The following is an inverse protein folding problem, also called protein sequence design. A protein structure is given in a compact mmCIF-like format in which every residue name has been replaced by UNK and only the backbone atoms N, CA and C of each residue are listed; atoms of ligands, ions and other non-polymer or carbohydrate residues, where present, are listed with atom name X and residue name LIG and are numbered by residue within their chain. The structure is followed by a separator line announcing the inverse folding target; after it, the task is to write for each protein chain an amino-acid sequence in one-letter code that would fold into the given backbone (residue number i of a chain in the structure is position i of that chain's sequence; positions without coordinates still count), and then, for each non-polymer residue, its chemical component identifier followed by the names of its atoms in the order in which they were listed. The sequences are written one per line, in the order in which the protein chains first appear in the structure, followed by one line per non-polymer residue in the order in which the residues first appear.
data_IF_566842046069
#
_entry.id   IF_566842046069
#
_cell.length_a   1.000
_cell.length_b   1.000
_cell.length_c   1.000
_cell.angle_alpha   90.00
_cell.angle_beta   90.00
_cell.angle_gamma   90.00
#
_symmetry.space_group_name_H-M   'P 1'
#
loop_
_entity.id
_entity.type
_entity.pdbx_description
1 polymer ?
#
# COMPACT_ATOMS: atom_id res chain seq x y z
N UNK A 1 5.47 -30.43 -1.92
CA UNK A 1 6.05 -28.86 -1.12
C UNK A 1 7.00 -28.38 -0.86
N UNK A 2 8.14 -29.60 -0.44
CA UNK A 2 9.74 -29.16 -0.26
C UNK A 2 10.25 -27.99 -1.10
N UNK A 3 10.13 -28.88 -2.21
CA UNK A 3 11.14 -28.34 -3.44
C UNK A 3 10.48 -26.67 -3.81
N UNK A 4 9.36 -26.46 -3.48
CA UNK A 4 8.02 -25.19 -3.91
C UNK A 4 8.58 -24.47 -2.89
N UNK A 5 9.17 -24.71 -1.51
CA UNK A 5 9.72 -23.79 -0.58
C UNK A 5 10.73 -23.38 -0.88
N UNK A 6 11.74 -24.21 -1.01
CA UNK A 6 13.21 -24.04 -1.40
C UNK A 6 13.29 -23.04 -2.70
N UNK A 7 12.25 -22.91 -3.94
CA UNK A 7 12.47 -22.39 -4.71
C UNK A 7 11.75 -20.95 -4.30
N UNK A 8 11.14 -20.77 -3.93
CA UNK A 8 10.47 -19.71 -2.87
C UNK A 8 11.51 -18.71 -2.04
N UNK A 9 12.56 -19.39 -1.15
CA UNK A 9 13.96 -19.04 -0.39
C UNK A 9 14.71 -18.48 -1.92
N UNK A 10 15.09 -19.52 -2.99
CA UNK A 10 15.50 -18.67 -4.15
C UNK A 10 15.19 -17.55 -4.40
N UNK A 11 13.89 -17.17 -4.80
CA UNK A 11 13.16 -16.34 -5.48
C UNK A 11 13.96 -15.13 -4.72
N UNK A 12 13.20 -15.18 -3.28
CA UNK A 12 14.03 -13.91 -2.33
C UNK A 12 15.12 -14.27 -2.15
N UNK A 13 16.06 -14.78 -2.49
CA UNK A 13 17.27 -14.59 -2.51
C UNK A 13 18.20 -13.77 -3.63
N UNK A 14 17.58 -13.54 -4.69
CA UNK A 14 17.59 -13.27 -5.72
C UNK A 14 16.86 -11.80 -5.99
N UNK A 15 15.31 -11.69 -5.50
CA UNK A 15 14.67 -10.73 -5.71
C UNK A 15 14.14 -10.24 -4.18
N UNK A 16 14.85 -9.91 -3.77
CA UNK A 16 14.84 -9.06 -2.08
C UNK A 16 13.45 -8.21 -1.94
N UNK A 17 14.08 -7.42 -2.41
CA UNK A 17 12.73 -6.83 -2.84
C UNK A 17 10.82 -6.64 -2.96
N UNK A 18 11.28 -8.26 -3.20
CA UNK A 18 9.68 -8.91 -3.50
C UNK A 18 9.30 -9.96 -2.13
N UNK A 19 10.36 -9.95 -1.08
CA UNK A 19 10.17 -11.03 -0.08
C UNK A 19 9.01 -10.66 0.68
N UNK A 20 8.56 -9.95 0.80
CA UNK A 20 7.05 -9.46 1.92
C UNK A 20 6.17 -9.67 0.68
N UNK A 21 5.66 -9.69 -0.35
CA UNK A 21 5.01 -10.21 -0.96
C UNK A 21 4.99 -12.19 -1.56
N UNK A 22 6.42 -12.58 -1.48
CA UNK A 22 6.68 -14.04 -1.58
C UNK A 22 6.00 -14.74 -0.39
N UNK A 23 6.13 -14.13 0.40
CA UNK A 23 5.73 -14.89 1.89
C UNK A 23 4.57 -14.48 2.44
N UNK A 24 3.95 -13.55 1.61
CA UNK A 24 2.52 -13.09 2.10
C UNK A 24 1.47 -14.48 1.17
N UNK A 25 1.93 -14.75 0.29
CA UNK A 25 1.18 -15.95 -0.62
C UNK A 25 1.08 -17.13 0.30
N UNK A 26 -0.14 -17.39 0.33
CA UNK A 26 -0.31 -18.67 0.56
C UNK A 26 -0.73 -20.01 -0.41
N UNK A 27 0.00 -21.06 -0.36
CA UNK A 27 0.01 -22.50 -1.35
C UNK A 27 -0.94 -23.04 -1.01
N UNK A 28 -1.66 -23.31 -2.19
CA UNK A 28 -2.44 -24.43 -1.63
C UNK A 28 -2.20 -25.81 -3.49
N UNK A 29 -2.18 -26.88 -3.06
CA UNK A 29 -1.54 -28.34 -3.73
C UNK A 29 -2.85 -28.19 -4.10
N UNK A 30 -2.92 -28.13 -5.82
CA UNK A 30 -4.38 -28.53 -6.66
C UNK A 30 -3.94 -29.27 -7.80
N UNK A 31 -3.96 -30.69 -7.86
CA UNK A 31 -3.97 -31.22 -9.26
C UNK A 31 -4.75 -30.76 -10.50
N UNK A 32 -5.51 -30.11 -9.96
CA UNK A 32 -5.87 -29.54 -11.14
C UNK A 32 -5.92 -28.12 -12.88
N UNK A 33 -5.11 -27.55 -11.54
CA UNK A 33 -4.07 -26.56 -12.16
C UNK A 33 -3.19 -27.12 -12.77
N UNK A 34 -3.12 -26.35 -14.18
CA UNK A 34 -2.00 -26.66 -15.23
C UNK A 34 -0.12 -26.89 -14.61
N UNK A 35 0.21 -25.67 -14.03
CA UNK A 35 1.57 -25.13 -13.34
C UNK A 35 1.18 -24.63 -12.34
N UNK A 36 1.00 -23.06 -12.06
CA UNK A 36 1.44 -22.90 -10.84
C UNK A 36 0.31 -21.37 -11.43
N UNK A 37 -1.03 -20.56 -10.46
CA UNK A 37 -1.57 -19.74 -10.50
C UNK A 37 -1.90 -18.88 -9.76
N UNK A 38 -2.05 -17.91 -9.57
CA UNK A 38 -2.89 -16.97 -8.16
C UNK A 38 -4.06 -16.47 -8.49
N UNK A 39 -5.11 -16.78 -7.48
CA UNK A 39 -6.40 -15.79 -7.81
C UNK A 39 -5.94 -14.44 -6.99
N UNK A 40 -7.53 -13.66 -7.42
CA UNK A 40 -7.50 -12.15 -6.65
C UNK A 40 -7.15 -12.15 -4.79
N UNK A 41 -7.65 -13.10 -4.18
CA UNK A 41 -7.50 -13.43 -2.65
C UNK A 41 -6.28 -13.65 -2.69
N UNK A 42 -5.02 -13.35 -3.63
CA UNK A 42 -3.83 -13.84 -2.76
C UNK A 42 -3.32 -15.08 -2.75
N UNK A 43 -3.83 -16.10 -2.47
CA UNK A 43 -3.32 -17.49 -2.67
C UNK A 43 -2.62 -17.85 -3.87
N UNK A 44 -1.86 -18.79 -4.03
CA UNK A 44 -0.71 -19.73 -4.89
C UNK A 44 -0.86 -20.41 -5.04
N UNK A 45 -1.88 -21.49 -6.14
CA UNK A 45 -2.37 -22.65 -6.62
C UNK A 45 -0.64 -23.47 -7.17
N UNK A 46 -0.59 -24.55 -6.67
CA UNK A 46 0.80 -25.44 -7.06
C UNK A 46 0.24 -26.66 -7.97
N UNK A 47 0.39 -27.23 -8.53
CA UNK A 47 0.32 -28.44 -9.45
C UNK A 47 1.51 -29.48 -8.96
N UNK A 48 1.24 -30.19 -8.19
CA UNK A 48 2.29 -31.10 -8.15
C UNK A 48 3.15 -31.62 -8.76
N UNK A 49 2.50 -32.26 -10.15
CA UNK A 49 3.54 -32.98 -11.09
C UNK A 49 4.28 -31.42 -11.98
N UNK A 50 3.57 -30.20 -12.03
CA UNK A 50 4.75 -29.26 -12.49
C UNK A 50 5.88 -28.38 -11.21
N UNK A 51 5.60 -28.85 -10.31
CA UNK A 51 6.62 -28.87 -9.28
C UNK A 51 7.56 -29.69 -9.04
N UNK A 52 7.20 -31.25 -9.24
CA UNK A 52 8.29 -32.46 -9.67
C UNK A 52 9.08 -31.90 -10.96
N UNK A 53 8.53 -31.87 -11.55
CA UNK A 53 9.24 -31.39 -12.72
C UNK A 53 10.42 -30.80 -13.28
N UNK A 54 10.08 -29.20 -13.19
CA UNK A 54 10.72 -28.19 -13.27
C UNK A 54 11.40 -28.20 -12.08
N UNK A 55 13.02 -27.28 -13.02
CA UNK A 55 14.09 -27.06 -11.77
C UNK A 55 13.33 -26.06 -10.78
N UNK A 56 15.07 -25.77 -9.70
CA UNK A 56 14.26 -24.61 -8.81
C UNK A 56 14.29 -23.48 -8.72
N UNK A 57 15.50 -22.98 -9.87
CA UNK A 57 15.87 -22.35 -10.22
C UNK A 57 14.36 -21.65 -11.32
N UNK A 58 13.83 -22.47 -11.91
CA UNK A 58 12.64 -21.83 -13.09
C UNK A 58 11.60 -21.76 -12.61
N UNK A 59 11.05 -22.62 -11.29
CA UNK A 59 10.28 -22.11 -10.36
C UNK A 59 10.37 -21.06 -9.26
N UNK A 60 11.17 -20.94 -9.18
CA UNK A 60 11.82 -19.50 -8.64
C UNK A 60 11.27 -18.51 -9.31
N UNK A 61 11.65 -17.98 -10.70
CA UNK A 61 11.10 -17.43 -11.97
C UNK A 61 9.59 -17.56 -11.65
N UNK A 62 8.99 -18.63 -12.09
CA UNK A 62 7.49 -18.44 -11.95
C UNK A 62 6.67 -17.91 -10.54
N UNK A 63 7.71 -18.02 -9.00
CA UNK A 63 7.18 -17.39 -8.11
C UNK A 63 7.10 -16.05 -8.24
N UNK A 64 8.06 -15.40 -8.90
CA UNK A 64 8.20 -14.02 -9.27
C UNK A 64 7.02 -13.39 -9.90
N UNK A 65 6.88 -14.25 -10.88
CA UNK A 65 5.89 -14.15 -12.54
C UNK A 65 4.71 -14.14 -11.62
N UNK A 66 3.85 -14.92 -10.49
CA UNK A 66 2.73 -15.06 -10.23
C UNK A 66 2.71 -13.88 -9.68
N UNK A 67 3.55 -13.45 -8.68
CA UNK A 67 3.57 -12.55 -7.58
C UNK A 67 3.55 -11.08 -8.26
N UNK A 68 3.72 -10.86 -9.15
CA UNK A 68 4.10 -9.34 -10.08
C UNK A 68 2.69 -9.21 -10.83
N UNK A 69 1.43 -10.38 -10.87
CA UNK A 69 0.33 -9.99 -11.28
C UNK A 69 -0.34 -9.42 -9.90
N UNK A 70 0.18 -9.96 -8.87
CA UNK A 70 -0.94 -9.49 -7.70
C UNK A 70 -0.28 -7.96 -7.48
N UNK A 71 0.94 -7.51 -7.07
CA UNK A 71 2.06 -6.61 -7.13
C UNK A 71 1.49 -5.53 -8.21
N UNK A 72 1.37 -5.66 -9.26
CA UNK A 72 0.79 -4.90 -10.23
C UNK A 72 -0.56 -4.82 -10.56
N UNK A 73 -1.60 -5.17 -9.41
CA UNK A 73 -3.17 -5.56 -9.81
C UNK A 73 -3.15 -5.83 -11.43
N UNK A 74 -2.73 -6.33 -12.10
CA UNK A 74 -3.12 -7.28 -13.00
C UNK A 74 -4.39 -7.32 -13.41
N UNK A 75 -5.02 -8.20 -12.60
CA UNK A 75 -6.77 -8.80 -12.80
C UNK A 75 -7.65 -7.22 -12.61
N UNK A 76 -7.16 -6.03 -11.32
CA UNK A 76 -8.18 -5.34 -11.23
C UNK A 76 -7.72 -4.01 -12.28
N UNK A 77 -6.61 -3.78 -12.46
CA UNK A 77 -6.16 -2.99 -13.56
C UNK A 77 -7.19 -3.45 -15.20
N UNK A 78 -6.94 -4.68 -15.35
CA UNK A 78 -7.03 -5.66 -16.78
C UNK A 78 -9.31 -5.15 -16.73
N UNK A 79 -9.10 -5.19 -15.89
CA UNK A 79 -11.08 -5.20 -15.52
C UNK A 79 -11.74 -3.87 -15.94
N UNK A 80 -10.82 -2.98 -15.12
CA UNK A 80 -10.87 -1.34 -15.23
C UNK A 80 -10.71 -1.26 -17.01
N UNK A 81 -9.55 -1.45 -17.75
CA UNK A 81 -9.42 -1.56 -19.09
C UNK A 81 -10.52 -1.82 -20.12
N UNK A 82 -11.39 -3.32 -19.88
CA UNK A 82 -12.10 -3.72 -20.23
C UNK A 82 -13.78 -3.19 -19.98
N UNK A 83 -13.68 -2.74 -18.58
CA UNK A 83 -14.80 -1.27 -19.10
C UNK A 83 -15.23 -0.81 -19.69
N UNK A 84 -13.89 0.24 -19.98
CA UNK A 84 -13.80 1.42 -20.40
C UNK A 84 -13.73 1.31 -22.11
N UNK A 85 -13.46 0.28 -22.66
CA UNK A 85 -13.50 -0.17 -23.91
C UNK A 85 -14.03 -1.36 -24.54
N UNK A 86 -15.47 -1.69 -23.58
CA UNK A 86 -16.18 -2.51 -24.15
C UNK A 86 -15.68 -4.23 -24.44
N UNK A 87 -14.72 -4.06 -23.88
CA UNK A 87 -14.10 -5.73 -24.42
C UNK A 87 -14.15 -6.50 -23.48
N UNK A 88 -14.64 -7.69 -23.71
CA UNK A 88 -15.64 -8.73 -22.53
C UNK A 88 -15.43 -10.01 -24.11
N UNK A 89 -15.18 -10.91 -22.80
CA UNK A 89 -15.22 -11.97 -23.95
C UNK A 89 -13.66 -13.09 -23.70
N UNK A 90 -13.96 -14.61 -23.81
CA UNK A 90 -12.58 -15.32 -23.92
C UNK A 90 -11.32 -14.71 -24.30
N UNK A 91 -11.60 -14.13 -25.56
CA UNK A 91 -10.31 -13.89 -26.65
C UNK A 91 -9.94 -12.30 -25.57
N UNK A 92 -10.29 -11.53 -25.23
CA UNK A 92 -9.95 -10.19 -24.62
C UNK A 92 -9.31 -10.59 -23.43
N UNK A 93 -10.35 -11.85 -22.73
CA UNK A 93 -9.42 -12.01 -21.28
C UNK A 93 -7.68 -12.82 -21.41
N UNK A 94 -7.73 -13.24 -22.65
CA UNK A 94 -6.46 -14.27 -22.73
C UNK A 94 -5.62 -12.70 -23.25
N UNK A 95 -6.06 -12.38 -23.87
CA UNK A 95 -5.24 -10.72 -24.95
C UNK A 95 -5.05 -9.84 -23.17
N UNK A 96 -5.37 -9.83 -22.16
CA UNK A 96 -5.35 -8.97 -21.43
C UNK A 96 -3.99 -10.09 -20.58
N UNK A 97 -4.30 -11.27 -20.24
CA UNK A 97 -3.62 -11.94 -19.89
C UNK A 97 -1.63 -11.70 -20.42
N UNK A 98 -1.88 -12.25 -22.17
CA UNK A 98 -0.55 -11.93 -22.40
C UNK A 98 0.01 -10.55 -22.60
N UNK A 99 -0.66 -9.63 -22.53
CA UNK A 99 -0.15 -8.34 -22.26
C UNK A 99 0.14 -8.04 -20.90
N UNK A 100 -0.33 -8.50 -19.55
CA UNK A 100 -0.08 -8.75 -18.27
C UNK A 100 1.90 -9.26 -18.55
N UNK A 101 1.36 -10.82 -19.33
CA UNK A 101 3.05 -11.29 -18.91
C UNK A 101 3.81 -10.46 -20.16
N UNK A 102 3.86 -9.88 -21.06
CA UNK A 102 4.84 -8.99 -21.76
C UNK A 102 4.98 -7.94 -20.47
N UNK A 103 4.26 -7.38 -19.80
CA UNK A 103 4.94 -6.51 -18.78
C UNK A 103 5.77 -6.79 -17.67
N UNK A 104 5.68 -8.51 -17.36
CA UNK A 104 6.39 -9.07 -16.63
C UNK A 104 7.29 -9.47 -16.66
N UNK A 105 7.29 -10.49 -17.63
CA UNK A 105 8.69 -11.45 -18.32
C UNK A 105 9.34 -10.24 -19.24
N UNK A 106 9.70 -8.98 -19.12
CA UNK A 106 10.71 -8.02 -20.05
C UNK A 106 11.43 -7.80 -18.61
N UNK A 107 10.81 -8.27 -17.70
CA UNK A 107 12.12 -7.24 -16.17
C UNK A 107 12.39 -8.63 -15.37
N UNK A 108 11.71 -9.81 -15.35
CA UNK A 108 11.98 -10.65 -14.50
C UNK A 108 13.08 -11.42 -14.15
N UNK A 109 13.42 -12.11 -15.29
CA UNK A 109 14.89 -13.18 -15.82
C UNK A 109 15.95 -12.36 -15.98
N UNK A 110 16.96 -13.02 -15.82
CA UNK A 110 18.21 -12.82 -15.38
C UNK A 110 18.78 -12.51 -13.53
N UNK A 111 19.71 -11.99 -13.56
CA UNK A 111 20.45 -12.46 -12.68
C UNK A 111 20.01 -13.06 -11.34
N UNK A 112 19.98 -14.50 -11.98
CA UNK A 112 19.91 -15.72 -11.04
C UNK A 112 18.41 -16.33 -11.53
N UNK A 113 17.66 -15.64 -12.51
CA UNK A 113 16.26 -16.07 -12.82
C UNK A 113 16.50 -16.69 -14.25
N UNK A 114 16.58 -18.08 -14.27
CA UNK A 114 16.23 -18.56 -15.97
C UNK A 114 15.43 -18.01 -16.87
N UNK A 115 15.62 -17.61 -18.26
CA UNK A 115 14.34 -17.16 -18.96
C UNK A 115 13.74 -18.48 -19.24
N UNK A 116 12.58 -19.17 -19.35
CA UNK A 116 11.65 -20.49 -20.04
C UNK A 116 11.90 -20.40 -21.36
N UNK A 117 12.31 -21.59 -22.02
CA UNK A 117 12.64 -21.71 -23.42
C UNK A 117 10.97 -20.95 -23.98
N UNK A 118 9.55 -20.75 -23.09
CA UNK A 118 8.17 -20.90 -23.61
C UNK A 118 7.71 -19.60 -23.08
N UNK A 119 9.09 -18.52 -22.47
CA UNK A 119 8.52 -17.08 -21.65
C UNK A 119 7.79 -16.17 -23.11
N UNK A 120 6.66 -15.96 -22.48
CA UNK A 120 5.80 -14.59 -23.32
C UNK A 120 5.79 -13.53 -23.57
N UNK A 121 7.13 -13.22 -24.64
CA UNK A 121 7.71 -11.99 -24.08
C UNK A 121 6.94 -10.79 -26.07
N UNK A 122 7.21 -9.50 -25.40
CA UNK A 122 6.88 -8.52 -26.27
C UNK A 122 7.40 -9.13 -27.69
N UNK A 123 8.57 -9.67 -27.84
CA UNK A 123 9.60 -10.00 -28.97
C UNK A 123 8.81 -11.07 -30.47
N UNK A 124 7.58 -11.79 -29.54
CA UNK A 124 6.74 -12.52 -30.29
C UNK A 124 6.25 -11.74 -31.63
N UNK A 125 5.83 -10.51 -31.28
CA UNK A 125 4.85 -9.45 -32.42
C UNK A 125 6.02 -8.17 -32.68
N UNK A 126 7.70 -8.56 -32.10
CA UNK A 126 8.67 -6.95 -32.80
C UNK A 126 8.18 -6.16 -31.98
N UNK A 127 7.31 -5.84 -30.15
CA UNK A 127 7.13 -4.64 -30.10
C UNK A 127 8.45 -4.76 -28.91
N UNK A 128 8.15 -3.38 -28.48
CA UNK A 128 9.42 -2.98 -27.75
C UNK A 128 9.01 -3.64 -26.22
N UNK A 129 10.03 -3.66 -25.72
CA UNK A 129 9.80 -4.15 -24.00
C UNK A 129 9.89 -2.95 -23.34
N UNK A 130 9.70 -3.07 -22.06
CA UNK A 130 9.26 -2.36 -20.73
C UNK A 130 7.70 -1.47 -20.68
N UNK A 131 6.83 -1.72 -21.17
CA UNK A 131 5.74 -1.13 -21.86
C UNK A 131 4.54 -1.69 -20.56
N UNK A 132 3.55 -0.86 -20.06
CA UNK A 132 2.52 -1.55 -19.55
C UNK A 132 1.83 -2.12 -20.25
N UNK A 133 1.02 -3.07 -19.55
CA UNK A 133 -0.42 -3.61 -20.11
C UNK A 133 -1.21 -3.40 -21.07
N UNK A 134 -1.49 -2.26 -20.37
CA UNK A 134 -2.60 -1.40 -21.23
C UNK A 134 -2.11 -0.40 -22.34
N UNK A 135 -0.56 -0.19 -22.57
CA UNK A 135 0.23 0.01 -23.52
C UNK A 135 0.16 -0.78 -24.72
N UNK A 136 0.56 -2.00 -24.00
CA UNK A 136 0.50 -3.28 -25.24
C UNK A 136 -0.92 -3.53 -25.88
N UNK A 137 -1.87 -3.56 -25.09
CA UNK A 137 -3.54 -3.82 -25.04
C UNK A 137 -3.53 -2.86 -26.59
N UNK A 138 -3.36 -1.33 -26.28
CA UNK A 138 -3.57 -0.25 -26.82
C UNK A 138 -2.69 -0.48 -28.41
N UNK A 139 -1.40 -1.06 -28.34
CA UNK A 139 -0.48 -1.28 -29.54
C UNK A 139 -0.87 -2.15 -30.11
N UNK A 140 -1.33 -3.39 -29.93
CA UNK A 140 -1.56 -4.40 -30.52
C UNK A 140 -3.08 -5.35 -30.02
N UNK A 141 -3.39 -6.21 -31.34
CA UNK A 141 -4.86 -6.92 -31.21
C UNK A 141 -4.10 -8.44 -30.27
N UNK A 142 -2.98 -8.72 -30.67
CA UNK A 142 -2.65 -10.19 -30.06
C UNK A 142 -3.47 -11.77 -31.03
N UNK A 143 -3.73 -10.99 -31.58
CA UNK A 143 -5.05 -11.94 -32.16
C UNK A 143 -4.47 -13.37 -32.90
N UNK A 144 -3.13 -13.04 -33.49
CA UNK A 144 -1.94 -14.28 -33.99
C UNK A 144 -1.79 -14.78 -32.81
N UNK A 145 -1.65 -14.77 -31.89
CA UNK A 145 -0.92 -15.35 -30.49
C UNK A 145 -1.92 -16.02 -29.44
N UNK A 146 -3.35 -15.85 -30.16
CA UNK A 146 -4.35 -16.62 -28.71
C UNK A 146 -4.56 -17.79 -28.96
N UNK A 147 -4.71 -18.35 -30.65
CA UNK A 147 -4.76 -20.07 -30.18
C UNK A 147 -3.40 -20.46 -30.04
N UNK A 148 -2.35 -20.42 -29.89
CA UNK A 148 -1.03 -20.79 -29.36
C UNK A 148 -0.89 -20.34 -28.00
N UNK A 149 -1.10 -19.76 -27.38
CA UNK A 149 -1.36 -19.34 -25.81
C UNK A 149 -2.56 -19.33 -25.49
N UNK A 150 -3.50 -20.15 -25.83
CA UNK A 150 -4.37 -20.42 -25.33
C UNK A 150 -4.80 -21.33 -23.95
N UNK A 151 -3.19 -21.96 -23.52
CA UNK A 151 -2.77 -22.59 -22.73
C UNK A 151 -2.67 -22.02 -21.33
N UNK A 152 -2.30 -20.73 -21.85
CA UNK A 152 -1.47 -19.71 -20.57
C UNK A 152 -2.84 -19.60 -19.85
N UNK A 153 -2.96 -19.59 -18.51
CA UNK A 153 -3.36 -19.38 -17.33
C UNK A 153 -2.58 -19.14 -15.84
N UNK A 154 -2.61 -18.15 -15.46
CA UNK A 154 -1.99 -17.57 -14.28
C UNK A 154 -3.02 -17.47 -13.20
N UNK A 155 -4.37 -17.87 -12.93
CA UNK A 155 -5.25 -17.48 -12.45
C UNK A 155 -6.09 -16.28 -12.45
N UNK A 156 -7.39 -16.21 -12.09
CA UNK A 156 -8.11 -14.89 -11.76
C UNK A 156 -7.17 -13.86 -10.78
N UNK A 157 -6.03 -13.80 -10.37
CA UNK A 157 -5.06 -12.87 -10.12
C UNK A 157 -4.37 -11.92 -10.98
N UNK A 158 -4.23 -12.37 -12.38
CA UNK A 158 -3.85 -11.99 -13.43
C UNK A 158 -5.02 -11.50 -14.26
N UNK A 159 -5.73 -12.32 -14.15
CA UNK A 159 -7.35 -11.78 -15.27
C UNK A 159 -8.03 -11.72 -14.84
N UNK A 160 -9.10 -11.75 -13.70
CA UNK A 160 -10.04 -11.70 -12.73
C UNK A 160 -10.83 -12.52 -13.47
N UNK A 161 -10.62 -13.54 -14.20
CA UNK A 161 -11.90 -14.56 -14.44
C UNK A 161 -11.69 -15.65 -12.90
N UNK A 162 -12.58 -15.82 -12.29
CA UNK A 162 -12.31 -17.11 -11.31
C UNK A 162 -12.46 -18.52 -12.06
N UNK A 163 -11.61 -19.38 -11.39
CA UNK A 163 -11.25 -20.62 -12.16
C UNK A 163 -11.88 -21.58 -10.65
N UNK A 164 -12.62 -22.71 -11.13
CA UNK A 164 -12.91 -24.08 -10.44
C UNK A 164 -12.18 -24.34 -9.05
N UNK A 165 -10.63 -24.31 -9.33
CA UNK A 165 -9.79 -24.82 -8.39
C UNK A 165 -9.91 -23.63 -7.52
N UNK A 166 -9.87 -22.39 -7.56
CA UNK A 166 -9.97 -21.52 -7.00
C UNK A 166 -10.92 -21.34 -5.36
N UNK A 167 -10.29 -21.01 -4.46
CA UNK A 167 -11.21 -21.25 -3.48
C UNK A 167 -12.25 -20.12 -3.06
N UNK A 168 -12.23 -19.08 -4.08
CA UNK A 168 -13.08 -17.85 -4.00
C UNK A 168 -12.72 -17.14 -2.37
N UNK A 169 -14.00 -15.71 -2.20
CA UNK A 169 -13.85 -15.02 -1.45
C UNK A 169 -13.80 -15.37 0.15
N UNK A 170 -14.48 -16.45 -0.04
CA UNK A 170 -15.12 -17.07 1.84
C UNK A 170 -14.15 -18.52 1.73
N UNK A 171 -12.96 -18.65 1.08
CA UNK A 171 -12.33 -19.55 1.19
C UNK A 171 -11.08 -19.25 2.33
N UNK A 172 -11.07 -20.48 3.44
CA UNK A 172 -9.32 -19.46 4.16
C UNK A 172 -8.25 -19.72 3.41
N UNK A 173 -7.55 -18.96 4.11
CA UNK A 173 -6.18 -17.87 3.60
C UNK A 173 -5.99 -17.15 2.35
N UNK A 174 -7.06 -16.25 2.58
CA UNK A 174 -7.20 -15.24 1.69
C UNK A 174 -7.07 -14.09 2.12
N UNK A 175 -5.99 -13.23 1.73
CA UNK A 175 -5.96 -11.97 2.01
C UNK A 175 -7.20 -11.00 1.64
N UNK A 176 -7.14 -10.00 2.36
CA UNK A 176 -8.82 -9.14 2.89
C UNK A 176 -8.01 -8.13 2.00
N UNK A 177 -8.53 -6.77 1.60
CA UNK A 177 -8.40 -5.92 0.49
C UNK A 177 -7.30 -4.82 1.00
N UNK A 178 -7.62 -4.67 3.06
CA UNK A 178 -6.57 -4.16 3.59
C UNK A 178 -4.68 -5.19 3.95
N UNK A 179 -5.28 -6.03 3.62
CA UNK A 179 -4.29 -6.92 4.15
C UNK A 179 -3.09 -6.79 2.75
N UNK A 180 -3.57 -6.98 1.46
CA UNK A 180 -3.24 -6.78 0.04
C UNK A 180 -2.39 -5.57 -0.19
N UNK A 181 -2.91 -3.95 0.20
CA UNK A 181 -3.02 -2.83 0.02
C UNK A 181 -1.39 -2.80 0.83
N UNK A 182 -1.48 -3.25 2.50
CA UNK A 182 -0.31 -3.37 3.23
C UNK A 182 0.80 -4.14 2.67
N UNK A 183 0.37 -4.99 2.18
CA UNK A 183 1.57 -5.95 1.60
C UNK A 183 2.12 -4.90 0.44
N UNK A 184 1.35 -4.57 -0.73
CA UNK A 184 2.12 -3.42 -2.07
C UNK A 184 2.60 -2.66 -1.44
N UNK A 185 2.38 -2.05 -0.45
CA UNK A 185 2.86 -1.10 0.59
C UNK A 185 4.27 -1.28 1.00
N UNK A 186 4.25 -2.74 2.02
CA UNK A 186 5.72 -2.48 2.08
C UNK A 186 6.58 -2.92 1.06
N UNK A 187 6.56 -3.62 -0.18
CA UNK A 187 7.36 -3.73 -1.36
C UNK A 187 7.42 -2.23 -1.58
N UNK A 188 6.61 -1.57 -2.18
CA UNK A 188 6.98 0.11 -2.30
C UNK A 188 7.36 0.39 -1.25
N UNK A 189 8.07 1.23 -0.34
CA UNK A 189 8.39 1.43 1.24
C UNK A 189 10.12 0.80 0.67
N UNK A 190 9.81 -0.55 0.58
CA UNK A 190 11.18 -1.31 0.51
C UNK A 190 11.95 -1.42 -0.58
N UNK A 191 11.40 -1.02 -1.86
CA UNK A 191 11.97 -0.76 -3.15
C UNK A 191 12.65 0.99 -3.05
N UNK A 192 11.57 1.91 -2.42
CA UNK A 192 12.10 3.38 -2.54
C UNK A 192 13.18 3.42 -0.93
N UNK A 193 13.37 3.25 0.01
CA UNK A 193 14.05 2.98 0.45
C UNK A 193 15.20 2.52 0.69
N UNK A 194 15.22 1.05 0.13
CA UNK A 194 16.77 0.74 -0.48
C UNK A 194 16.31 -0.13 -1.23
N UNK A 195 16.01 0.23 -2.48
CA UNK A 195 15.97 -0.30 -3.95
C UNK A 195 17.09 -1.63 -4.21
N UNK A 196 18.68 -1.82 -4.13
CA UNK A 196 19.02 -2.66 -4.40
C UNK A 196 19.55 -2.84 -5.34
N UNK A 197 19.18 -3.81 -6.12
CA UNK A 197 19.42 -4.27 -7.09
C UNK A 197 18.00 -4.25 -8.06
N UNK A 198 17.03 -3.88 -7.38
CA UNK A 198 16.04 -3.99 -8.05
C UNK A 198 16.11 -3.18 -9.44
N UNK A 199 14.91 -3.87 -10.28
CA UNK A 199 14.84 -3.02 -11.86
C UNK A 199 14.37 -2.01 -11.70
N UNK A 200 14.71 -0.89 -12.96
CA UNK A 200 13.67 0.28 -13.37
C UNK A 200 12.47 -0.01 -13.07
N UNK A 201 11.60 -0.75 -13.56
CA UNK A 201 9.97 -0.90 -14.06
C UNK A 201 9.62 -1.22 -12.35
N UNK A 202 10.24 -2.14 -11.56
CA UNK A 202 10.18 -2.56 -10.36
C UNK A 202 10.13 -0.65 -9.45
N UNK A 203 11.23 0.55 -9.63
CA UNK A 203 11.33 1.54 -8.90
C UNK A 203 10.18 2.18 -9.81
N UNK A 204 10.10 2.64 -11.11
CA UNK A 204 8.50 3.13 -11.38
C UNK A 204 7.49 2.81 -10.82
N UNK A 205 7.49 1.54 -10.32
CA UNK A 205 6.06 1.05 -9.97
C UNK A 205 6.03 0.97 -8.38
N UNK A 206 6.85 1.50 -7.80
CA UNK A 206 7.04 1.62 -6.22
C UNK A 206 6.97 3.20 -5.75
N UNK A 207 6.95 3.98 -7.12
CA UNK A 207 6.86 5.51 -6.77
C UNK A 207 5.37 5.59 -7.41
N UNK A 208 4.58 4.79 -8.35
CA UNK A 208 2.97 4.96 -8.49
C UNK A 208 2.43 4.20 -7.93
N UNK A 209 2.81 2.92 -7.37
CA UNK A 209 1.94 2.46 -6.60
C UNK A 209 0.87 2.85 -5.76
N UNK A 210 1.23 3.58 -4.79
CA UNK A 210 0.59 4.30 -4.04
C UNK A 210 0.76 6.08 -4.61
N UNK A 211 -0.18 6.58 -4.66
CA UNK A 211 -0.85 8.11 -4.62
C UNK A 211 -0.16 8.94 -4.49
N UNK A 212 0.41 9.97 -5.37
CA UNK A 212 1.09 10.64 -4.92
C UNK A 212 0.80 11.35 -2.82
N UNK A 213 1.66 11.46 -1.99
CA UNK A 213 1.54 11.86 -0.88
C UNK A 213 0.62 13.37 -1.15
N UNK A 214 -0.58 12.84 -0.50
CA UNK A 214 -1.62 13.58 0.12
C UNK A 214 -0.61 15.11 0.31
N UNK A 215 -1.32 16.21 0.11
CA UNK A 215 -0.67 17.69 0.97
C UNK A 215 -0.80 17.55 2.07
N UNK A 216 -0.07 16.68 2.91
CA UNK A 216 -0.78 16.51 4.31
C UNK A 216 -0.13 17.22 5.11
N UNK A 217 0.75 18.38 4.81
CA UNK A 217 1.08 19.61 5.41
C UNK A 217 0.16 21.03 5.74
N UNK A 218 -0.64 20.41 4.15
CA UNK A 218 -2.09 21.64 4.20
C UNK A 218 -3.27 21.41 4.73
N UNK A 219 -3.29 19.55 4.79
CA UNK A 219 -4.45 19.30 5.30
C UNK A 219 -4.48 19.28 6.86
N UNK A 220 -3.67 18.68 7.41
CA UNK A 220 -2.55 18.90 8.90
C UNK A 220 -2.69 20.50 9.89
N UNK A 221 -2.11 21.10 8.54
CA UNK A 221 -2.46 22.50 8.97
C UNK A 221 -4.04 23.32 9.36
N UNK A 222 -4.70 22.65 7.64
CA UNK A 222 -5.88 23.37 8.09
C UNK A 222 -6.62 22.80 9.35
N UNK A 223 -6.26 21.67 9.19
CA UNK A 223 -7.22 20.47 10.52
C UNK A 223 -7.12 21.23 11.83
N UNK A 224 -5.41 21.25 11.88
CA UNK A 224 -5.29 21.90 13.26
C UNK A 224 -6.00 23.34 13.68
N UNK A 225 -5.55 24.34 12.29
CA UNK A 225 -6.10 25.84 12.66
C UNK A 225 -7.67 25.71 13.05
N UNK A 226 -8.45 24.92 11.96
CA UNK A 226 -9.90 24.89 12.32
C UNK A 226 -10.11 24.50 14.31
N UNK A 227 -9.35 23.50 14.45
CA UNK A 227 -10.16 22.96 15.70
C UNK A 227 -9.47 24.00 16.64
N UNK A 228 -8.53 24.54 16.61
CA UNK A 228 -7.59 25.83 17.67
C UNK A 228 -7.92 26.90 17.61
N UNK A 229 -8.77 27.30 16.53
CA UNK A 229 -9.28 28.55 16.01
C UNK A 229 -11.39 28.13 16.54
N UNK A 230 -11.47 27.33 17.07
CA UNK A 230 -12.97 26.58 17.62
C UNK A 230 -13.21 27.98 18.56
N UNK A 231 -14.40 28.14 18.50
CA UNK A 231 -15.12 29.29 20.14
C UNK A 231 -14.48 28.12 21.09
N UNK A 232 -14.56 26.69 21.08
CA UNK A 232 -14.78 26.22 22.69
C UNK A 232 -16.68 25.73 22.69
N UNK A 233 -16.15 25.00 23.62
CA UNK A 233 -17.63 24.45 24.77
C UNK A 233 -17.77 25.87 25.62
N UNK A 234 -18.98 26.47 25.62
CA UNK A 234 -18.87 27.38 26.83
C UNK A 234 -20.78 26.88 27.55
N UNK A 235 -19.76 26.22 28.59
CA UNK A 235 -21.15 25.50 29.57
C UNK A 235 -21.03 26.16 31.39
N UNK A 236 -19.68 27.17 31.37
CA UNK A 236 -19.72 27.70 32.45
C UNK A 236 -19.64 29.44 32.55
N UNK A 237 -20.16 29.79 33.57
CA UNK A 237 -20.34 30.82 33.68
C UNK A 237 -19.29 31.88 34.76
N UNK A 238 -18.43 32.96 34.39
CA UNK A 238 -17.47 33.70 34.92
C UNK A 238 -17.79 34.78 35.21
N UNK A 239 -17.61 35.77 36.71
CA UNK A 239 -17.57 36.82 37.11
C UNK A 239 -16.22 37.51 37.08
N UNK A 240 -15.05 36.90 36.70
CA UNK A 240 -13.58 37.21 36.14
C UNK A 240 -13.69 38.40 35.35
N UNK A 241 -14.46 38.35 34.26
CA UNK A 241 -14.72 39.74 33.45
C UNK A 241 -16.61 39.47 33.35
N UNK A 242 -17.05 40.85 33.58
CA UNK A 242 -18.50 41.27 33.54
C UNK A 242 -18.29 41.10 32.16
N UNK A 243 -19.88 40.31 31.80
CA UNK A 243 -20.32 40.20 30.53
C UNK A 243 -20.85 42.08 30.11
N UNK A 244 -20.21 42.30 28.71
CA UNK A 244 -20.59 43.21 28.08
C UNK A 244 -22.14 43.83 28.14
N UNK A 245 -23.03 42.77 28.37
CA UNK A 245 -24.63 43.13 28.48
C UNK A 245 -24.99 43.43 30.02
N UNK A 246 -24.11 43.78 30.81
CA UNK A 246 -24.21 44.72 32.31
C UNK A 246 -24.09 45.67 32.14
N UNK A 247 -23.70 46.48 30.69
CA UNK A 247 -23.97 48.04 30.61
C UNK A 247 -25.20 48.21 30.14
N UNK A 248 -26.22 46.96 29.46
CA UNK A 248 -27.34 47.56 29.81
C UNK A 248 -28.65 47.18 30.91
N UNK A 249 -28.08 46.85 32.13
CA UNK A 249 -28.45 46.49 33.24
C UNK A 249 -27.70 47.51 34.39
N UNK A 250 -28.46 48.56 34.91
CA UNK A 250 -28.07 49.19 36.05
C UNK A 250 -28.14 48.51 37.23
N UNK A 251 -26.51 48.41 37.92
CA UNK A 251 -26.82 47.38 39.52
C UNK A 251 -26.89 45.90 39.42
N UNK A 252 -26.69 45.88 38.42
CA UNK A 252 -26.46 44.13 38.12
C UNK A 252 -25.04 43.78 37.52
N UNK A 253 -24.54 42.70 37.83
CA UNK A 253 -22.89 42.22 37.29
C UNK A 253 -23.58 41.36 36.50
N UNK A 254 -23.05 40.88 35.50
CA UNK A 254 -23.80 39.51 34.60
C UNK A 254 -22.36 38.87 34.35
N UNK A 255 -22.67 37.64 34.58
CA UNK A 255 -21.37 36.77 34.31
C UNK A 255 -21.08 36.70 32.65
N UNK A 256 -20.10 36.84 32.55
CA UNK A 256 -19.75 35.95 31.40
C UNK A 256 -19.39 34.67 30.82
N UNK A 257 -19.87 34.48 29.47
CA UNK A 257 -19.75 32.61 29.28
C UNK A 257 -18.21 32.30 28.92
N UNK A 258 -17.51 31.90 29.81
CA UNK A 258 -15.97 31.25 29.81
C UNK A 258 -16.47 30.24 28.51
N UNK A 259 -15.41 30.16 27.91
CA UNK A 259 -15.32 29.55 26.83
C UNK A 259 -13.90 28.66 26.84
N UNK A 260 -13.98 27.40 26.69
CA UNK A 260 -12.92 26.09 26.68
C UNK A 260 -12.44 25.84 25.34
N UNK A 261 -11.89 26.40 24.81
CA UNK A 261 -11.16 26.12 23.20
C UNK A 261 -11.13 24.48 23.30
N UNK A 262 -10.93 23.62 22.13
CA UNK A 262 -10.74 22.50 21.95
C UNK A 262 -9.39 21.69 21.91
N UNK A 263 -8.74 20.82 22.40
CA UNK A 263 -7.18 20.22 22.34
C UNK A 263 -7.00 19.53 21.05
N UNK A 264 -6.00 20.18 20.84
CA UNK A 264 -5.97 19.14 19.30
C UNK A 264 -4.27 18.42 19.75
N UNK A 265 -4.46 16.81 19.34
CA UNK A 265 -3.69 15.96 19.67
C UNK A 265 -3.04 15.59 18.37
N UNK A 266 -2.02 15.73 18.36
CA UNK A 266 -1.39 14.99 16.96
C UNK A 266 -0.25 13.98 17.10
N UNK A 267 -0.97 12.52 16.51
CA UNK A 267 -0.16 11.36 16.66
C UNK A 267 0.76 11.50 15.47
N UNK A 268 1.70 11.14 15.62
CA UNK A 268 3.28 10.98 14.71
C UNK A 268 3.44 9.39 14.74
N UNK A 269 3.25 9.13 13.59
CA UNK A 269 3.70 7.23 13.67
C UNK A 269 5.50 7.69 13.79
N UNK A 270 6.04 6.67 14.75
CA UNK A 270 7.23 6.52 14.71
C UNK A 270 7.80 4.73 14.57
N UNK A 271 6.93 4.36 13.80
CA UNK A 271 7.63 3.21 13.07
C UNK A 271 8.99 3.08 12.27
N UNK A 272 9.21 1.69 12.46
CA UNK A 272 10.46 1.43 11.68
C UNK A 272 10.55 1.66 10.06
N UNK A 273 9.24 1.78 9.82
CA UNK A 273 9.08 2.51 8.24
C UNK A 273 9.38 3.86 8.03
N UNK A 274 9.16 4.89 9.25
CA UNK A 274 9.16 5.85 8.52
C UNK A 274 10.68 6.42 8.74
N UNK A 275 11.13 7.47 7.72
CA UNK A 275 12.48 7.49 8.00
C UNK A 275 12.77 8.77 8.79
N UNK A 276 14.18 9.07 8.92
CA UNK A 276 14.78 10.36 10.19
C UNK A 276 14.28 11.55 9.32
N UNK A 277 14.01 11.53 8.13
CA UNK A 277 13.50 12.99 7.38
C UNK A 277 12.40 13.22 7.20
N UNK A 278 11.34 12.45 7.25
CA UNK A 278 9.71 11.77 7.36
C UNK A 278 9.57 12.40 8.73
N UNK A 279 10.16 11.95 9.45
CA UNK A 279 9.95 12.62 11.51
C UNK A 279 10.19 13.92 11.54
N UNK A 280 11.25 14.25 10.96
CA UNK A 280 11.72 15.44 10.93
C UNK A 280 11.35 16.41 10.10
N UNK A 281 11.05 16.29 9.05
CA UNK A 281 9.73 17.10 8.04
C UNK A 281 8.46 16.96 8.99
N UNK A 282 7.95 15.92 10.02
CA UNK A 282 6.67 16.02 10.44
C UNK A 282 6.77 17.03 11.64
N UNK A 283 7.50 16.92 12.58
CA UNK A 283 8.01 17.87 13.79
C UNK A 283 7.74 19.35 13.23
N UNK A 284 9.11 19.45 12.18
CA UNK A 284 8.94 20.69 12.05
C UNK A 284 8.03 21.32 11.58
N UNK A 285 6.83 20.44 10.31
CA UNK A 285 5.75 20.88 10.40
C UNK A 285 5.15 21.43 11.29
N UNK A 286 4.12 20.91 12.64
CA UNK A 286 3.65 20.41 13.62
C UNK A 286 4.49 21.86 14.35
N UNK A 287 5.40 22.33 14.49
CA UNK A 287 5.82 23.20 15.35
C UNK A 287 5.73 24.63 14.86
N UNK A 288 5.39 24.19 13.35
CA UNK A 288 4.95 25.75 11.94
C UNK A 288 3.79 26.03 12.29
N UNK A 289 2.50 24.81 12.36
CA UNK A 289 1.31 25.09 12.57
C UNK A 289 1.28 25.23 13.77
N UNK A 290 1.98 25.37 14.90
CA UNK A 290 1.85 25.57 16.18
C UNK A 290 1.78 26.68 16.68
N UNK A 291 3.13 27.28 15.72
CA UNK A 291 3.09 29.12 16.24
C UNK A 291 2.08 29.68 15.52
N UNK A 292 1.68 29.52 14.45
CA UNK A 292 0.81 29.97 13.64
C UNK A 292 -0.32 30.11 14.68
N UNK A 293 -1.19 29.32 14.95
CA UNK A 293 -2.57 29.28 16.12
C UNK A 293 -2.58 30.51 17.36
N UNK A 294 -1.77 31.06 17.04
CA UNK A 294 -1.75 32.43 17.95
C UNK A 294 -1.44 32.46 19.24
N UNK A 295 -0.48 32.22 19.86
CA UNK A 295 -0.12 32.02 21.63
C UNK A 295 -0.63 31.16 22.32
N UNK A 296 -1.86 30.19 21.88
CA UNK A 296 -2.21 28.96 22.18
C UNK A 296 -2.02 27.84 22.20
N UNK A 297 -0.45 27.49 22.52
CA UNK A 297 0.34 26.83 22.50
C UNK A 297 0.27 25.46 22.85
N UNK A 298 -0.54 25.42 24.19
CA UNK A 298 -0.76 24.59 25.32
C UNK A 298 -1.71 23.82 24.87
N UNK A 299 -2.91 24.04 24.12
CA UNK A 299 -3.64 23.76 23.44
C UNK A 299 -3.30 22.59 22.64
N UNK A 300 -1.76 21.91 21.96
CA UNK A 300 -1.97 21.11 20.90
C UNK A 300 -0.88 20.33 21.74
N UNK A 301 -0.77 18.65 21.68
CA UNK A 301 0.05 18.11 22.16
C UNK A 301 0.58 17.23 21.00
N UNK A 302 1.49 16.36 20.76
CA UNK A 302 2.26 15.26 19.92
C UNK A 302 1.96 13.99 20.91
N UNK A 303 2.26 13.14 20.39
CA UNK A 303 2.34 11.73 21.17
C UNK A 303 2.75 10.80 19.89
N UNK A 304 4.36 10.07 20.13
CA UNK A 304 5.12 9.38 18.86
C UNK A 304 3.99 7.57 19.21
N UNK A 305 3.84 7.63 18.66
CA UNK A 305 3.23 5.83 18.07
C UNK A 305 4.00 5.00 17.32
N UNK A 306 4.46 4.18 17.79
CA UNK A 306 5.00 2.62 16.93
C UNK A 306 4.11 1.78 16.77
N UNK A 307 4.68 0.53 18.20
CA UNK A 307 4.08 -0.76 18.22
C UNK A 307 3.36 -0.51 19.76
N UNK A 308 3.77 0.80 20.47
CA UNK A 308 2.71 1.21 21.94
C UNK A 308 3.10 2.82 21.66
N UNK A 309 2.45 3.44 22.07
CA UNK A 309 2.27 5.10 22.60
C UNK A 309 2.80 5.48 23.39
N UNK A 310 3.53 6.32 23.16
CA UNK A 310 4.19 7.04 23.84
C UNK A 310 3.78 8.08 24.46
N UNK A 311 4.66 8.81 25.37
CA UNK A 311 3.98 9.59 26.43
C UNK A 311 3.77 11.37 25.75
N UNK A 312 1.94 11.56 25.43
CA UNK A 312 1.87 13.12 25.11
C UNK A 312 2.46 14.09 25.69
N UNK A 313 3.22 14.95 24.88
CA UNK A 313 4.09 16.14 25.29
C UNK A 313 3.35 17.45 24.68
N UNK A 314 3.56 18.12 25.94
CA UNK A 314 2.88 19.60 25.00
C UNK A 314 4.20 19.88 24.29
N UNK A 315 3.45 20.74 23.28
CA UNK A 315 4.42 21.06 22.04
C UNK A 315 5.32 22.32 22.72
N UNK A 316 4.86 23.04 23.57
CA UNK A 316 5.91 24.20 24.32
C UNK A 316 7.40 23.21 25.20
N UNK A 317 6.98 21.70 25.42
CA UNK A 317 8.53 21.39 25.60
C UNK A 317 8.73 20.29 24.25
N UNK A 318 8.66 20.34 23.33
CA UNK A 318 8.83 19.56 21.97
C UNK A 318 9.65 19.97 21.04
N UNK A 319 9.84 21.54 21.78
CA UNK A 319 11.34 21.25 20.34
C UNK A 319 12.82 20.34 20.85
N UNK A 320 12.99 19.56 22.08
CA UNK A 320 14.35 18.87 21.66
C UNK A 320 13.23 17.25 22.58
N UNK A 321 12.10 16.99 21.69
CA UNK A 321 12.28 15.77 21.96
C UNK A 321 12.84 14.54 21.22
N UNK A 322 13.34 13.48 21.44
CA UNK A 322 14.10 12.46 20.93
C UNK A 322 13.03 11.74 20.70
N UNK A 323 12.51 11.66 19.33
CA UNK A 323 11.34 10.92 19.00
C UNK A 323 11.89 9.23 19.04
N UNK A 324 11.85 8.66 19.80
CA UNK A 324 12.49 7.29 20.32
C UNK A 324 11.17 6.12 19.49
N UNK A 325 11.71 5.16 18.51
CA UNK A 325 10.59 4.65 17.66
C UNK A 325 11.69 3.22 17.33
N UNK A 326 10.55 2.91 16.16
CA UNK A 326 11.13 2.15 15.34
C UNK A 326 10.82 0.32 15.33
N UNK A 327 9.73 0.31 15.92
CA UNK A 327 8.83 -1.09 16.37
C UNK A 327 7.95 -1.32 15.28
N UNK A 328 6.69 -1.85 15.35
CA UNK A 328 5.66 -2.12 14.50
C UNK A 328 4.60 -0.70 14.40
N UNK A 329 3.64 -0.98 13.85
CA UNK A 329 2.91 0.28 13.49
C UNK A 329 1.68 -0.26 14.14
N UNK A 330 1.23 0.21 15.68
CA UNK A 330 -0.46 0.02 16.45
C UNK A 330 -0.77 1.72 16.40
N UNK A 331 -1.16 2.43 15.13
CA UNK A 331 -1.92 3.53 15.85
C UNK A 331 -3.36 3.92 16.69
N UNK A 332 -3.77 2.90 17.26
CA UNK A 332 -5.17 2.23 17.92
C UNK A 332 -4.73 2.49 18.94
N UNK A 333 -3.79 1.85 19.86
CA UNK A 333 -3.02 2.41 20.74
C UNK A 333 -2.37 3.93 21.07
N UNK A 334 -1.95 4.93 19.51
CA UNK A 334 -1.88 6.24 19.94
C UNK A 334 -3.34 6.85 19.85
N UNK A 335 -4.47 6.28 18.77
CA UNK A 335 -5.52 7.53 19.75
C UNK A 335 -6.33 7.09 20.64
N UNK A 336 -6.12 5.84 21.22
CA UNK A 336 -6.91 5.72 22.87
C UNK A 336 -5.91 6.44 23.55
N UNK A 337 -4.66 7.02 23.51
CA UNK A 337 -4.29 7.83 24.38
C UNK A 337 -4.27 9.04 24.50
N UNK A 338 -4.40 9.84 22.99
CA UNK A 338 -5.07 10.65 22.78
C UNK A 338 -6.57 11.07 23.24
N UNK A 339 -6.94 10.42 23.47
CA UNK A 339 -8.33 10.44 23.91
C UNK A 339 -8.33 10.78 25.07
N UNK A 340 -7.54 10.52 26.11
CA UNK A 340 -7.67 10.73 27.70
C UNK A 340 -6.92 11.93 28.27
#
# INVERSE_FOLDING_TARGET
MEKLLAARLHAVKVRPYLASALFALHVVEDRSVPTMAVDAHWRCYASPGFVARTPVEELAGVWVHEVSHLLRDHHGRGERYAREHGEHGPGERLRRNIAADFEINDDIYGDGLPLPAGAVLPSLLRLPSGLLMEEYLRTASMSGLAADLAWLDCGSGADGQVRPWERGPDGAHGLSRQQRDAVRFRVAEGIKGRPGDAPQGWRRWADEAFHPPQPWRQLLGAAVRSAAGAPGVGEDHSYRRPSRRSAGIPGVLLPSLRRTPPRVCVVIDTSGSVSDAELGSALLEVAAISRAVGGRRDLVSVISCDAAAGVAVPLCRAENIALVGGGGTDLRSGFARALR
#
